data_IF_874954168790
#
_entry.id   IF_874954168790
#
_cell.length_a   1.000
_cell.length_b   1.000
_cell.length_c   1.000
_cell.angle_alpha   90.00
_cell.angle_beta   90.00
_cell.angle_gamma   90.00
#
_symmetry.space_group_name_H-M   'P 1'
#
loop_
_entity.id
_entity.type
_entity.pdbx_description
1 polymer ?
#
# COMPACT_ATOMS: atom_id res chain seq x y z
N UNK A 1 -10.86 -35.15 -10.07
CA UNK A 1 -11.52 -34.39 -10.65
C UNK A 1 -11.29 -33.31 -9.42
N UNK A 2 -10.21 -32.00 -10.62
CA UNK A 2 -10.16 -31.25 -9.89
C UNK A 2 -11.15 -29.88 -9.44
N UNK A 3 -11.40 -29.56 -8.01
CA UNK A 3 -12.68 -28.27 -8.14
C UNK A 3 -11.60 -27.22 -7.81
N UNK A 4 -11.64 -26.28 -8.79
CA UNK A 4 -11.23 -25.03 -8.12
C UNK A 4 -11.71 -24.27 -7.83
N UNK A 5 -12.13 -24.00 -6.42
CA UNK A 5 -12.63 -22.95 -5.49
C UNK A 5 -12.09 -21.82 -5.83
N UNK A 6 -12.89 -20.72 -6.65
CA UNK A 6 -12.79 -19.55 -6.28
C UNK A 6 -13.09 -19.11 -5.18
N UNK A 7 -12.54 -18.01 -4.09
CA UNK A 7 -13.29 -17.68 -2.52
C UNK A 7 -14.67 -17.14 -2.96
N UNK A 8 -15.89 -17.91 -1.77
CA UNK A 8 -16.98 -17.07 -1.87
C UNK A 8 -17.12 -15.19 -1.97
N UNK A 9 -18.20 -14.91 -2.36
CA UNK A 9 -18.56 -13.11 -2.12
C UNK A 9 -18.83 -13.02 -1.01
N UNK A 10 -18.69 -13.16 -0.07
CA UNK A 10 -18.87 -13.13 1.19
C UNK A 10 -17.94 -13.13 2.32
N UNK A 11 -16.56 -13.61 1.70
CA UNK A 11 -15.05 -12.98 2.02
C UNK A 11 -14.79 -11.47 1.92
N UNK A 12 -14.74 -11.53 3.30
CA UNK A 12 -14.32 -9.90 3.29
C UNK A 12 -13.04 -9.87 4.40
N UNK A 13 -11.76 -9.88 3.59
CA UNK A 13 -10.58 -9.28 4.00
C UNK A 13 -10.61 -7.94 5.03
N UNK A 14 -10.63 -8.08 6.36
CA UNK A 14 -10.33 -7.09 7.18
C UNK A 14 -9.43 -6.15 6.69
N UNK A 15 -9.18 -5.12 6.23
CA UNK A 15 -8.20 -4.38 5.62
C UNK A 15 -7.41 -3.51 6.48
N UNK A 16 -7.78 -3.39 8.05
CA UNK A 16 -6.85 -3.32 9.29
C UNK A 16 -7.80 -3.82 10.60
N UNK A 17 -6.85 -5.18 10.59
CA UNK A 17 -6.85 -5.63 12.52
C UNK A 17 -5.55 -5.21 12.65
N UNK A 18 -5.47 -4.32 13.47
CA UNK A 18 -4.21 -3.55 14.26
C UNK A 18 -4.19 -4.74 15.88
N UNK A 19 -3.44 -6.08 15.17
CA UNK A 19 -3.32 -6.71 16.33
C UNK A 19 -1.41 -6.33 16.87
N UNK A 20 -1.75 -5.77 17.69
CA UNK A 20 -0.41 -4.53 18.28
C UNK A 20 1.23 -5.55 18.89
N UNK A 21 0.57 -7.13 19.19
CA UNK A 21 1.78 -8.22 19.20
C UNK A 21 1.50 -9.23 17.93
N UNK A 22 2.93 -9.84 17.79
CA UNK A 22 2.63 -11.36 17.28
C UNK A 22 1.14 -11.73 17.36
N UNK A 23 -0.05 -12.11 16.81
CA UNK A 23 -0.42 -13.18 16.89
C UNK A 23 0.39 -14.68 17.06
N UNK A 24 0.93 -15.09 17.90
CA UNK A 24 1.65 -16.81 17.77
C UNK A 24 0.90 -17.39 16.88
N UNK A 25 1.17 -17.81 16.00
CA UNK A 25 1.09 -19.07 15.02
C UNK A 25 -0.11 -20.20 15.69
N UNK A 26 0.22 -20.15 17.06
CA UNK A 26 -0.20 -20.93 18.10
C UNK A 26 -2.15 -20.79 17.65
N UNK A 27 -2.21 -19.06 18.06
CA UNK A 27 -3.63 -19.06 17.70
C UNK A 27 -4.60 -19.37 16.41
N UNK A 28 -4.02 -20.15 15.34
CA UNK A 28 -4.11 -20.73 14.43
C UNK A 28 -4.44 -22.00 14.70
N UNK A 29 -3.65 -22.66 15.50
CA UNK A 29 -3.51 -23.87 15.66
C UNK A 29 -4.65 -24.16 16.45
N UNK A 30 -4.85 -23.48 17.47
CA UNK A 30 -5.82 -23.34 18.57
C UNK A 30 -7.53 -23.35 18.25
N UNK A 31 -7.47 -22.91 17.19
CA UNK A 31 -9.30 -22.35 16.60
C UNK A 31 -9.26 -23.18 15.47
N UNK A 32 -8.63 -24.76 15.17
CA UNK A 32 -8.69 -25.67 14.11
C UNK A 32 -9.01 -24.97 13.01
N UNK A 33 -8.66 -24.18 12.29
CA UNK A 33 -8.68 -23.38 11.40
C UNK A 33 -8.03 -24.06 10.13
N UNK A 34 -9.00 -24.55 8.90
CA UNK A 34 -8.29 -24.85 7.77
C UNK A 34 -6.90 -23.60 7.22
N UNK A 35 -5.76 -24.71 7.53
CA UNK A 35 -4.79 -23.91 6.97
C UNK A 35 -4.56 -24.16 5.11
N UNK A 36 -5.15 -23.11 4.14
CA UNK A 36 -4.77 -23.28 2.47
C UNK A 36 -3.23 -22.23 2.22
N UNK A 37 -2.20 -23.03 1.96
CA UNK A 37 -1.07 -22.34 1.27
C UNK A 37 -1.50 -22.12 -0.02
N UNK A 38 -1.29 -20.28 -0.30
CA UNK A 38 -1.67 -20.15 -1.41
C UNK A 38 -0.41 -20.13 -2.46
N UNK A 39 -0.80 -20.87 -3.87
CA UNK A 39 0.56 -21.19 -4.85
C UNK A 39 1.20 -19.50 -5.33
N UNK A 40 2.75 -20.13 -5.23
CA UNK A 40 3.50 -18.74 -5.60
C UNK A 40 4.03 -19.84 -6.63
N UNK A 41 3.58 -19.59 -7.56
CA UNK A 41 5.10 -19.94 -9.14
C UNK A 41 6.03 -19.19 -8.77
N UNK A 42 6.22 -17.79 -9.04
CA UNK A 42 7.28 -17.05 -8.82
C UNK A 42 7.37 -16.53 -7.57
N UNK A 43 8.63 -15.98 -6.87
CA UNK A 43 8.92 -14.94 -5.29
C UNK A 43 10.39 -13.86 -5.79
N UNK A 44 10.21 -13.01 -5.43
CA UNK A 44 11.36 -11.72 -5.92
C UNK A 44 11.87 -11.00 -5.04
N UNK A 45 12.14 -10.50 -4.80
CA UNK A 45 13.02 -9.29 -4.23
C UNK A 45 13.70 -8.15 -5.25
N UNK A 46 12.91 -7.07 -4.95
CA UNK A 46 13.51 -5.87 -5.74
C UNK A 46 13.67 -4.69 -4.84
N UNK A 47 15.39 -3.93 -5.32
CA UNK A 47 15.61 -2.47 -4.93
C UNK A 47 16.06 -2.54 -3.39
N UNK A 48 16.54 -3.46 -2.90
CA UNK A 48 16.90 -3.37 -1.56
C UNK A 48 18.24 -3.83 -1.77
N UNK A 49 18.63 -2.37 -0.76
CA UNK A 49 20.26 -1.79 -1.12
C UNK A 49 21.23 -2.16 0.20
N UNK A 50 22.66 -2.76 -0.09
CA UNK A 50 22.88 -3.56 1.19
C UNK A 50 23.21 -2.42 2.23
N UNK A 51 22.99 -0.94 2.24
CA UNK A 51 23.11 -0.57 3.46
C UNK A 51 21.37 -0.37 3.94
N UNK A 52 20.25 -0.83 3.58
CA UNK A 52 19.22 -1.43 4.24
C UNK A 52 18.66 -2.66 5.11
N UNK A 53 19.74 -3.35 4.48
CA UNK A 53 19.66 -4.70 5.26
C UNK A 53 20.78 -4.71 6.40
N UNK A 54 20.44 -5.55 7.11
CA UNK A 54 21.58 -6.48 7.99
C UNK A 54 22.62 -7.29 7.56
N UNK A 55 24.27 -6.65 8.07
CA UNK A 55 24.85 -7.61 7.45
C UNK A 55 24.85 -9.44 6.80
N UNK A 56 24.91 -9.39 5.98
CA UNK A 56 24.52 -11.09 5.37
C UNK A 56 23.30 -11.49 5.51
N UNK A 57 22.12 -10.74 5.26
CA UNK A 57 20.74 -11.13 4.73
C UNK A 57 20.79 -10.81 3.02
N UNK A 58 20.45 -12.51 2.31
CA UNK A 58 19.88 -12.16 1.56
C UNK A 58 18.10 -12.28 0.59
N UNK A 59 17.94 -11.23 0.57
CA UNK A 59 16.30 -10.93 0.57
C UNK A 59 15.67 -12.05 -0.37
N UNK A 60 16.85 -12.41 -1.63
CA UNK A 60 16.17 -13.40 -2.61
C UNK A 60 16.27 -14.80 -1.59
N UNK A 61 16.96 -14.83 -1.06
CA UNK A 61 17.02 -16.41 0.19
C UNK A 61 15.44 -15.89 1.27
N UNK A 62 15.83 -14.85 1.95
CA UNK A 62 14.28 -14.72 2.46
C UNK A 62 12.85 -15.26 1.86
N UNK A 63 12.88 -14.43 0.85
CA UNK A 63 11.61 -14.61 -0.29
C UNK A 63 11.63 -16.46 -0.40
N UNK A 64 12.25 -17.29 -0.82
CA UNK A 64 12.12 -18.72 -1.01
C UNK A 64 11.69 -19.24 0.34
N UNK A 65 11.59 -18.66 1.78
CA UNK A 65 10.74 -19.22 3.03
C UNK A 65 9.31 -18.49 3.12
N UNK A 66 9.14 -17.45 2.06
CA UNK A 66 7.49 -16.78 2.74
C UNK A 66 6.82 -17.53 2.02
N UNK A 67 6.11 -17.74 2.89
CA UNK A 67 4.55 -18.43 2.61
C UNK A 67 3.40 -17.72 2.96
N UNK A 68 2.37 -17.16 1.98
CA UNK A 68 1.17 -16.35 2.20
C UNK A 68 0.13 -17.85 2.23
N UNK A 69 -0.63 -17.69 3.44
CA UNK A 69 -1.92 -18.76 3.71
C UNK A 69 -2.95 -17.84 3.71
N UNK A 70 -3.95 -19.09 3.41
CA UNK A 70 -5.47 -18.64 3.97
C UNK A 70 -5.71 -19.50 4.83
N UNK A 71 -6.10 -18.66 5.90
CA UNK A 71 -6.72 -19.77 7.20
C UNK A 71 -8.27 -19.65 7.00
N UNK A 72 -8.68 -20.22 6.77
CA UNK A 72 -10.25 -20.89 6.68
C UNK A 72 -11.31 -21.20 7.50
N UNK A 73 -12.37 -20.88 7.83
CA UNK A 73 -12.85 -21.27 8.86
C UNK A 73 -14.77 -20.68 8.06
N UNK A 74 -15.62 -22.04 8.85
CA UNK A 74 -17.43 -21.35 8.21
C UNK A 74 -17.52 -20.63 9.45
N UNK A 75 -18.74 -19.62 8.87
CA UNK A 75 -19.01 -18.68 9.20
C UNK A 75 -19.83 -19.06 10.99
N UNK A 76 -20.06 -18.10 12.17
CA UNK A 76 -19.70 -16.88 12.21
C UNK A 76 -17.84 -16.08 12.11
N UNK A 77 -17.12 -17.12 12.13
CA UNK A 77 -15.80 -17.25 12.01
C UNK A 77 -15.37 -16.48 11.38
N UNK A 78 -14.28 -15.78 11.41
CA UNK A 78 -13.58 -14.38 9.97
C UNK A 78 -12.36 -15.42 9.54
N UNK A 79 -12.52 -15.52 8.24
CA UNK A 79 -11.23 -15.90 7.93
C UNK A 79 -10.30 -15.13 7.75
N UNK A 80 -9.20 -15.21 7.54
CA UNK A 80 -8.11 -14.34 7.48
C UNK A 80 -6.53 -14.38 6.74
N UNK A 81 -5.97 -14.17 6.27
CA UNK A 81 -4.17 -14.37 5.57
C UNK A 81 -3.64 -14.24 6.55
N UNK A 82 -2.21 -15.24 6.78
CA UNK A 82 -0.92 -15.23 7.25
C UNK A 82 0.05 -15.48 6.29
N UNK A 83 1.05 -14.88 6.54
CA UNK A 83 2.12 -15.81 6.42
C UNK A 83 3.13 -16.15 7.03
N UNK A 84 3.77 -16.99 6.36
CA UNK A 84 4.98 -17.45 7.26
C UNK A 84 6.05 -17.39 7.00
N UNK A 85 6.88 -16.77 8.14
CA UNK A 85 8.18 -15.84 7.86
C UNK A 85 9.86 -17.46 7.92
N UNK A 86 9.78 -18.01 7.46
CA UNK A 86 10.93 -19.28 7.50
C UNK A 86 12.48 -19.36 7.25
N UNK A 87 13.35 -20.00 7.73
CA UNK A 87 14.48 -20.08 8.27
C UNK A 87 14.80 -21.77 8.61
N UNK A 88 16.00 -21.92 8.83
CA UNK A 88 16.23 -23.31 9.48
C UNK A 88 15.85 -23.28 10.93
N UNK A 89 15.08 -22.37 11.87
CA UNK A 89 15.13 -22.18 13.24
C UNK A 89 13.52 -21.92 13.03
N UNK A 90 12.42 -22.32 13.44
CA UNK A 90 11.08 -22.67 13.92
C UNK A 90 10.38 -21.65 13.20
N UNK A 91 9.74 -21.88 11.81
CA UNK A 91 8.52 -21.12 11.20
C UNK A 91 7.80 -20.51 12.26
N UNK A 92 7.74 -18.61 11.87
CA UNK A 92 7.00 -17.71 12.82
C UNK A 92 5.85 -17.29 11.90
N UNK A 93 4.74 -17.56 12.17
CA UNK A 93 3.35 -17.00 11.73
C UNK A 93 3.93 -15.32 11.87
N UNK A 94 3.05 -14.46 10.83
CA UNK A 94 3.00 -13.35 11.23
C UNK A 94 1.65 -13.47 10.31
N UNK A 95 0.87 -11.85 10.90
CA UNK A 95 -0.25 -11.87 10.31
C UNK A 95 0.28 -10.19 9.63
N UNK A 96 0.25 -10.21 8.15
CA UNK A 96 0.36 -8.90 7.63
C UNK A 96 -0.76 -7.96 7.62
N UNK A 97 0.10 -6.63 7.45
CA UNK A 97 -1.26 -5.78 7.16
C UNK A 97 -1.32 -5.23 6.23
N UNK A 98 -2.73 -6.34 5.43
CA UNK A 98 -3.30 -5.44 4.49
C UNK A 98 -3.48 -4.29 4.13
N UNK A 99 -2.27 -3.78 3.02
CA UNK A 99 -2.38 -1.99 3.45
C UNK A 99 -3.37 -1.74 2.02
N UNK A 100 -3.12 -2.67 0.71
CA UNK A 100 -4.43 -2.43 -0.74
C UNK A 100 -4.45 -3.88 -1.21
N UNK A 101 -5.82 -3.81 -1.47
CA UNK A 101 -6.47 -4.33 -2.36
C UNK A 101 -6.81 -3.84 -3.63
N UNK A 102 -6.35 -4.03 -4.91
CA UNK A 102 -7.35 -4.43 -6.35
C UNK A 102 -7.51 -5.35 -6.93
N UNK A 103 -8.45 -5.63 -7.32
CA UNK A 103 -9.19 -6.98 -8.11
C UNK A 103 -7.67 -7.89 -8.06
N UNK A 104 -6.79 -8.53 -8.50
CA UNK A 104 -5.86 -9.43 -8.30
C UNK A 104 -4.60 -9.19 -6.97
N UNK A 105 -4.48 -7.75 -7.21
CA UNK A 105 -3.41 -7.28 -6.23
C UNK A 105 -3.72 -7.17 -4.89
N UNK A 106 -2.99 -8.09 -3.97
CA UNK A 106 -2.99 -7.90 -2.40
C UNK A 106 -1.23 -7.06 -2.41
N UNK A 107 -1.31 -5.79 -1.58
CA UNK A 107 -0.29 -5.74 -0.99
C UNK A 107 -0.44 -5.28 0.42
N UNK A 108 0.79 -6.05 0.86
CA UNK A 108 0.88 -6.32 2.48
C UNK A 108 1.89 -5.54 3.47
N UNK A 109 1.58 -4.69 4.27
CA UNK A 109 3.01 -4.08 5.08
C UNK A 109 3.44 -4.80 5.94
N UNK A 110 4.58 -5.16 6.12
CA UNK A 110 5.83 -6.19 6.31
C UNK A 110 6.42 -5.56 7.40
N UNK A 111 6.83 -5.26 8.57
CA UNK A 111 8.71 -5.57 9.06
C UNK A 111 8.91 -6.72 9.38
N UNK A 112 10.30 -6.95 8.76
CA UNK A 112 11.16 -7.96 9.40
C UNK A 112 11.56 -7.92 10.78
N UNK A 113 11.49 -8.28 11.85
CA UNK A 113 12.01 -8.07 12.66
C UNK A 113 13.92 -7.97 12.80
N UNK A 114 14.11 -7.22 12.96
CA UNK A 114 15.73 -7.52 13.60
C UNK A 114 16.34 -7.55 11.87
N UNK A 115 15.79 -7.35 10.88
CA UNK A 115 16.26 -7.78 9.22
C UNK A 115 15.93 -6.73 8.39
N UNK A 116 14.35 -5.97 8.41
CA UNK A 116 14.06 -5.29 7.20
C UNK A 116 13.19 -4.59 7.64
N UNK A 117 13.06 -2.78 8.14
CA UNK A 117 12.66 -1.91 9.27
C UNK A 117 11.20 -1.92 8.26
N UNK A 118 10.80 -2.30 7.00
CA UNK A 118 9.35 -2.35 5.87
C UNK A 118 9.84 -2.71 4.71
N UNK A 119 9.16 -3.51 4.70
CA UNK A 119 8.88 -3.88 3.32
C UNK A 119 7.36 -3.96 2.77
N UNK A 120 7.03 -3.46 1.47
CA UNK A 120 5.25 -4.22 0.89
C UNK A 120 5.83 -5.66 0.01
N UNK A 121 4.99 -6.73 0.66
CA UNK A 121 4.66 -8.09 -0.12
C UNK A 121 3.41 -7.58 -0.66
N UNK A 122 3.78 -7.90 -2.34
CA UNK A 122 2.81 -7.89 -3.73
C UNK A 122 2.17 -9.31 -3.57
N UNK A 123 1.56 -9.78 -3.46
CA UNK A 123 1.07 -11.19 -4.21
C UNK A 123 -0.40 -10.74 -5.39
N UNK A 124 0.46 -11.23 -6.13
CA UNK A 124 -0.43 -11.63 -7.49
C UNK A 124 -1.27 -12.21 -7.88
N UNK A 125 -2.41 -12.26 -7.31
CA UNK A 125 -3.27 -13.97 -7.42
C UNK A 125 -3.54 -14.38 -9.10
N UNK A 126 -3.23 -14.30 -9.94
CA UNK A 126 -3.89 -14.40 -11.48
C UNK A 126 -2.35 -14.86 -11.68
N UNK A 127 -0.82 -14.55 -11.35
CA UNK A 127 0.63 -14.68 -12.33
C UNK A 127 0.77 -15.65 -11.12
N UNK A 128 0.33 -15.72 -9.85
CA UNK A 128 0.43 -16.74 -8.75
C UNK A 128 1.89 -16.25 -7.94
N UNK A 129 2.55 -14.31 -8.49
CA UNK A 129 3.49 -14.42 -8.53
C UNK A 129 3.76 -13.35 -6.94
N UNK A 130 4.87 -13.66 -6.42
CA UNK A 130 5.31 -12.90 -4.86
C UNK A 130 5.86 -11.67 -5.01
N UNK A 131 6.16 -10.21 -5.01
CA UNK A 131 7.02 -9.77 -5.21
C UNK A 131 7.51 -8.86 -3.79
N UNK A 132 8.49 -8.43 -3.43
CA UNK A 132 9.00 -7.80 -2.11
C UNK A 132 9.82 -6.41 -2.61
N UNK A 133 9.47 -5.37 -2.11
CA UNK A 133 9.88 -4.34 -2.46
C UNK A 133 10.28 -3.53 -0.87
N UNK A 134 10.84 -2.51 -0.71
CA UNK A 134 11.48 -1.82 0.55
C UNK A 134 9.87 -1.23 0.57
N UNK A 135 9.73 -0.65 1.85
CA UNK A 135 8.85 0.23 1.98
C UNK A 135 9.20 2.02 1.90
N UNK A 136 8.46 2.84 1.39
CA UNK A 136 9.46 4.30 1.03
C UNK A 136 9.90 4.62 2.59
N UNK A 137 9.43 4.16 3.67
CA UNK A 137 9.51 4.90 4.70
C UNK A 137 11.00 4.03 5.61
N UNK A 138 11.16 2.96 4.93
CA UNK A 138 12.06 1.82 5.56
C UNK A 138 13.69 2.61 4.51
N UNK A 139 13.29 3.19 3.37
CA UNK A 139 14.01 3.94 2.34
C UNK A 139 15.37 4.89 3.42
N UNK A 140 16.49 4.69 3.59
CA UNK A 140 17.57 5.20 4.41
C UNK A 140 17.39 6.81 3.77
N UNK A 141 17.23 6.95 3.01
CA UNK A 141 17.24 8.26 1.65
C UNK A 141 16.70 9.61 2.81
N UNK A 142 17.38 10.73 2.75
CA UNK A 142 17.10 11.56 3.44
C UNK A 142 16.09 12.63 2.01
N UNK A 143 16.02 11.93 0.90
CA UNK A 143 15.39 13.08 -0.25
C UNK A 143 13.89 12.58 -0.80
N UNK A 144 13.43 11.90 0.19
CA UNK A 144 12.13 11.36 0.05
C UNK A 144 10.99 11.55 1.75
N UNK A 145 10.01 12.12 1.53
CA UNK A 145 9.29 12.59 2.48
C UNK A 145 7.46 11.98 2.29
N UNK A 146 6.79 10.82 2.49
CA UNK A 146 5.59 10.93 1.88
C UNK A 146 4.42 11.47 2.33
N UNK A 147 3.52 12.12 1.65
CA UNK A 147 2.28 12.90 2.64
C UNK A 147 1.43 12.00 3.14
N UNK A 148 1.56 10.11 2.42
CA UNK A 148 0.47 9.60 3.09
C UNK A 148 1.25 8.22 3.04
N UNK A 149 1.61 7.40 4.26
CA UNK A 149 1.69 5.61 3.96
C UNK A 149 0.71 5.20 2.72
N UNK A 150 -0.40 5.59 2.97
CA UNK A 150 -1.33 4.69 1.62
C UNK A 150 -1.01 4.81 0.54
N UNK A 151 -0.44 3.15 0.25
CA UNK A 151 -0.27 3.06 -1.30
C UNK A 151 -1.09 2.70 -1.82
N UNK A 152 -1.50 3.55 -2.93
CA UNK A 152 -2.59 2.74 -4.13
C UNK A 152 -2.00 2.23 -5.34
N UNK A 153 -2.93 0.84 -5.42
CA UNK A 153 -2.86 0.69 -7.06
C UNK A 153 -3.42 1.37 -7.89
N UNK A 154 -2.79 2.05 -8.98
CA UNK A 154 -2.98 2.29 -9.93
C UNK A 154 -3.46 1.56 -11.02
N UNK A 155 -4.48 2.08 -11.63
CA UNK A 155 -4.84 0.96 -12.78
C UNK A 155 -5.97 1.91 -13.96
N UNK A 156 -5.24 1.31 -15.44
CA UNK A 156 -6.28 2.07 -16.20
C UNK A 156 -7.69 1.92 -16.09
N UNK A 157 -8.54 2.52 -16.94
CA UNK A 157 -10.05 2.40 -17.11
C UNK A 157 -10.52 0.71 -17.38
N UNK A 158 -11.56 0.40 -17.23
CA UNK A 158 -11.55 -1.18 -17.60
C UNK A 158 -11.83 -0.97 -19.15
N UNK A 159 -11.98 -0.44 -19.74
CA UNK A 159 -12.37 -0.05 -21.35
C UNK A 159 -11.08 -0.22 -22.06
N UNK A 160 -9.75 -0.06 -21.35
CA UNK A 160 -8.60 0.42 -22.15
C UNK A 160 -7.53 -0.67 -21.08
N UNK A 161 -8.15 -1.42 -20.27
CA UNK A 161 -7.10 -2.18 -18.96
C UNK A 161 -6.62 -3.50 -19.91
N UNK A 162 -5.39 -3.05 -20.04
CA UNK A 162 -3.84 -3.88 -20.62
C UNK A 162 -3.30 -4.69 -19.31
N UNK A 163 -3.68 -4.87 -18.58
CA UNK A 163 -3.25 -5.24 -17.71
C UNK A 163 -2.62 -4.30 -16.81
N UNK A 164 -1.84 -3.29 -17.36
CA UNK A 164 -0.48 -2.48 -16.69
C UNK A 164 -1.41 -2.17 -15.04
N UNK A 165 -0.19 -1.74 -14.35
CA UNK A 165 -0.36 -1.35 -12.74
C UNK A 165 0.87 -0.93 -12.20
N UNK A 166 0.49 -0.18 -11.05
CA UNK A 166 1.59 0.33 -10.67
C UNK A 166 1.46 0.73 -9.46
N UNK A 167 2.16 0.61 -8.29
CA UNK A 167 2.04 0.96 -6.81
C UNK A 167 2.22 2.66 -6.90
N UNK A 168 1.52 3.51 -6.06
CA UNK A 168 1.71 4.86 -6.38
C UNK A 168 1.36 5.27 -4.57
N UNK A 169 2.35 6.09 -4.52
CA UNK A 169 3.00 7.22 -3.18
C UNK A 169 2.90 8.27 -3.36
N UNK A 170 1.83 9.69 -2.77
CA UNK A 170 2.41 10.82 -2.66
C UNK A 170 3.11 11.17 -1.54
N UNK A 171 3.74 12.13 -1.98
CA UNK A 171 4.89 12.41 -1.08
C UNK A 171 5.63 13.78 -1.69
N UNK A 172 6.57 14.22 -1.10
CA UNK A 172 7.23 15.01 -1.26
C UNK A 172 9.12 14.64 -1.28
N UNK A 173 9.48 15.32 -2.52
CA UNK A 173 10.93 14.76 -2.95
C UNK A 173 12.19 16.35 -2.35
N UNK A 174 13.20 16.01 -1.33
CA UNK A 174 13.94 17.06 -1.54
C UNK A 174 14.89 17.01 -2.72
N UNK A 175 15.04 18.60 -3.27
CA UNK A 175 15.68 19.51 -4.24
C UNK A 175 16.64 20.21 -3.55
N UNK A 176 18.07 19.88 -4.44
CA UNK A 176 19.30 21.19 -3.93
C UNK A 176 19.48 21.30 -5.23
N UNK A 177 18.32 23.23 -4.67
CA UNK A 177 18.49 24.25 -5.85
C UNK A 177 19.50 24.70 -6.43
N UNK A 178 20.09 25.13 -5.08
CA UNK A 178 21.76 25.95 -5.14
C UNK A 178 22.31 25.09 -4.67
N UNK A 179 23.49 24.21 -4.80
CA UNK A 179 24.89 23.82 -4.13
C UNK A 179 25.49 25.20 -4.07
N UNK A 180 26.18 24.71 -2.90
CA UNK A 180 27.23 25.81 -1.78
C UNK A 180 26.83 25.39 -0.44
N UNK A 181 28.00 26.39 0.21
CA UNK A 181 28.07 26.22 1.77
C UNK A 181 26.64 26.46 2.52
N UNK A 182 26.02 27.32 1.97
CA UNK A 182 24.36 26.79 2.39
C UNK A 182 23.47 26.56 1.48
N UNK A 183 23.07 24.95 0.92
CA UNK A 183 22.00 24.77 0.08
C UNK A 183 20.57 25.11 0.78
N UNK A 184 20.06 25.69 -0.67
CA UNK A 184 18.65 25.81 -0.50
C UNK A 184 18.07 24.28 -0.64
N UNK A 185 17.07 23.95 0.14
CA UNK A 185 16.34 22.93 -0.28
C UNK A 185 15.08 22.92 -0.83
N UNK A 186 14.70 22.72 -1.45
CA UNK A 186 12.83 22.86 -1.80
C UNK A 186 12.29 21.59 -2.10
N UNK A 187 11.02 20.84 -1.65
CA UNK A 187 10.43 19.97 -1.54
C UNK A 187 9.08 19.90 -1.86
N UNK A 188 9.35 19.83 -3.79
CA UNK A 188 8.23 19.92 -4.43
C UNK A 188 7.60 18.31 -3.83
N UNK A 189 6.30 18.48 -4.41
CA UNK A 189 5.11 17.34 -4.48
C UNK A 189 5.27 16.48 -5.70
N UNK A 190 5.67 15.26 -5.06
CA UNK A 190 5.85 13.75 -6.20
C UNK A 190 5.06 12.51 -6.09
N UNK A 191 4.89 11.65 -7.16
CA UNK A 191 4.60 10.64 -7.06
C UNK A 191 5.40 9.46 -7.33
N UNK A 192 5.98 8.93 -5.87
CA UNK A 192 6.88 7.72 -6.10
C UNK A 192 6.10 6.23 -6.31
N UNK A 193 6.40 5.88 -7.45
CA UNK A 193 5.89 4.62 -8.43
C UNK A 193 6.77 3.16 -8.18
N UNK A 194 6.10 1.98 -8.48
CA UNK A 194 7.00 1.17 -8.79
C UNK A 194 5.58 0.57 -9.56
N UNK A 195 6.52 -0.51 -10.88
CA UNK A 195 5.97 -1.18 -11.52
C UNK A 195 6.72 -2.70 -11.91
N UNK A 196 5.38 -3.77 -11.57
CA UNK A 196 5.97 -5.06 -11.64
C UNK A 196 7.02 -5.10 -12.71
N UNK A 197 6.72 -4.56 -14.13
CA UNK A 197 7.26 -4.81 -15.80
C UNK A 197 8.82 -4.12 -15.76
N UNK A 198 8.59 -2.77 -14.62
CA UNK A 198 9.87 -2.03 -14.98
C UNK A 198 11.19 -2.56 -14.45
N UNK A 199 12.02 -2.14 -15.44
CA UNK A 199 13.66 -2.56 -14.89
C UNK A 199 13.87 -1.45 -13.82
N UNK A 200 13.53 -0.34 -13.68
CA UNK A 200 13.48 1.10 -12.80
C UNK A 200 13.57 0.54 -11.54
N UNK A 201 14.45 0.72 -10.34
CA UNK A 201 13.75 0.24 -9.03
C UNK A 201 13.30 0.91 -8.05
N UNK A 202 12.32 0.65 -7.13
CA UNK A 202 11.27 0.81 -6.72
C UNK A 202 11.71 2.21 -6.09
N UNK A 203 10.27 2.77 -6.20
CA UNK A 203 10.48 4.60 -5.70
C UNK A 203 11.54 5.08 -6.45
N UNK A 204 12.33 4.61 -7.47
CA UNK A 204 12.94 5.87 -8.34
C UNK A 204 12.14 5.93 -9.59
N UNK A 205 11.04 5.65 -9.88
CA UNK A 205 10.18 6.15 -10.91
C UNK A 205 9.77 7.73 -10.26
N UNK A 206 9.93 8.68 -10.23
CA UNK A 206 9.13 9.77 -9.58
C UNK A 206 8.53 10.73 -10.78
N UNK A 207 7.55 10.99 -10.85
CA UNK A 207 6.36 12.16 -11.30
C UNK A 207 6.49 13.42 -10.95
N UNK A 208 6.05 14.57 -11.09
CA UNK A 208 5.73 15.92 -10.42
C UNK A 208 4.44 15.83 -9.96
N UNK A 209 3.87 15.87 -8.87
CA UNK A 209 2.54 16.71 -8.42
C UNK A 209 2.14 17.71 -8.79
N UNK A 210 1.20 18.13 -9.77
CA UNK A 210 0.61 19.94 -9.77
C UNK A 210 -0.05 19.93 -8.77
N UNK A 211 -0.34 19.53 -7.14
CA UNK A 211 -0.96 19.69 -6.44
C UNK A 211 -2.07 21.58 -6.69
N UNK A 212 -3.30 21.68 -6.50
CA UNK A 212 -4.00 22.72 -6.55
C UNK A 212 -3.08 23.60 -5.65
N UNK A 213 -2.43 24.45 -5.57
CA UNK A 213 -2.18 25.24 -4.19
C UNK A 213 -2.82 26.00 -3.70
N UNK A 214 -4.08 26.52 -4.33
CA UNK A 214 -4.59 27.43 -3.58
C UNK A 214 -5.50 26.10 -2.63
N UNK A 215 -5.94 25.07 -3.06
CA UNK A 215 -6.84 24.09 -1.80
C UNK A 215 -5.81 23.82 -1.24
N UNK A 216 -3.95 23.67 -1.46
CA UNK A 216 -3.40 22.78 -0.36
C UNK A 216 -3.02 23.59 0.34
N UNK A 217 -3.06 25.16 0.17
CA UNK A 217 -2.77 26.25 0.88
C UNK A 217 -3.44 26.03 2.32
N UNK A 218 -4.68 26.08 2.72
CA UNK A 218 -5.86 25.88 3.62
C UNK A 218 -5.81 25.09 4.07
N UNK A 219 -4.86 23.66 3.28
CA UNK A 219 -4.93 22.18 4.08
C UNK A 219 -3.32 22.06 4.14
N UNK A 220 -2.47 22.41 5.08
CA UNK A 220 -1.38 22.23 5.03
C UNK A 220 -1.15 21.24 5.99
N UNK A 221 -2.18 20.73 6.61
CA UNK A 221 -1.91 19.29 7.28
C UNK A 221 -2.29 17.73 6.54
N UNK A 222 -2.47 18.15 4.79
CA UNK A 222 -3.27 16.87 3.81
C UNK A 222 -2.29 15.66 4.11
N UNK A 223 -3.35 14.47 4.90
CA UNK A 223 -2.17 13.21 4.38
C UNK A 223 -3.68 12.16 4.95
N UNK A 224 -3.41 11.54 3.77
CA UNK A 224 -4.41 10.52 2.57
C UNK A 224 -4.37 9.67 3.80
N UNK A 225 -5.76 9.18 4.20
CA UNK A 225 -6.24 8.18 5.48
C UNK A 225 -6.54 7.09 4.20
N UNK A 226 -6.81 7.26 3.42
CA UNK A 226 -7.22 6.28 2.29
C UNK A 226 -6.73 6.64 0.58
N UNK A 227 -6.29 5.24 0.09
CA UNK A 227 -6.06 5.34 -0.98
C UNK A 227 -6.58 4.10 -2.26
N UNK A 228 -6.96 4.95 -3.30
CA UNK A 228 -7.48 3.61 -4.00
C UNK A 228 -7.92 4.56 -5.72
N UNK A 229 -7.82 2.97 -6.28
CA UNK A 229 -8.54 3.64 -7.98
C UNK A 229 -9.72 3.03 -8.63
N UNK A 230 -10.49 4.01 -9.13
CA UNK A 230 -12.14 3.81 -9.48
C UNK A 230 -12.14 4.74 -10.61
N UNK A 231 -12.94 4.16 -11.74
CA UNK A 231 -13.10 4.06 -13.16
C UNK A 231 -11.61 5.01 -13.64
N UNK A 232 -10.48 4.77 -13.58
CA UNK A 232 -9.53 5.34 -14.03
C UNK A 232 -9.19 6.34 -13.77
N UNK A 233 -9.19 6.53 -12.88
CA UNK A 233 -8.82 7.59 -11.74
C UNK A 233 -7.93 7.19 -10.36
N UNK A 234 -7.14 7.52 -10.22
CA UNK A 234 -6.32 7.85 -8.47
C UNK A 234 -6.90 8.45 -7.75
N UNK A 235 -7.25 8.18 -6.51
CA UNK A 235 -7.47 9.26 -5.33
C UNK A 235 -7.19 8.57 -4.31
N UNK A 236 -6.77 10.08 -3.54
CA UNK A 236 -5.60 10.01 -1.95
C UNK A 236 -7.00 11.02 -1.24
N UNK A 237 -7.67 10.46 -0.64
CA UNK A 237 -8.07 11.24 0.57
C UNK A 237 -8.33 11.04 1.91
N UNK A 238 -8.04 11.91 2.57
CA UNK A 238 -7.86 12.81 3.72
C UNK A 238 -9.32 12.78 4.38
N UNK A 239 -9.96 11.98 5.22
CA UNK A 239 -10.87 11.94 5.58
C UNK A 239 -11.04 13.22 6.70
N UNK A 240 -10.56 14.25 7.26
CA UNK A 240 -10.70 15.53 7.33
C UNK A 240 -11.05 16.80 6.53
N UNK A 241 -10.01 16.50 5.45
CA UNK A 241 -9.74 18.05 4.33
C UNK A 241 -10.60 17.58 3.04
N UNK A 242 -10.27 16.10 2.52
CA UNK A 242 -11.04 16.32 1.06
C UNK A 242 -10.33 15.45 0.73
N UNK A 243 -10.62 15.29 -1.02
CA UNK A 243 -9.66 14.51 -1.97
C UNK A 243 -9.07 14.76 -3.12
N UNK A 244 -7.64 14.08 -2.95
CA UNK A 244 -6.86 14.45 -4.10
C UNK A 244 -7.51 13.32 -5.28
N UNK A 245 -7.16 13.85 -6.78
CA UNK A 245 -7.01 12.74 -7.54
C UNK A 245 -6.69 13.30 -8.72
N UNK A 246 -5.98 12.03 -9.86
CA UNK A 246 -5.67 12.32 -11.40
C UNK A 246 -5.95 11.31 -12.08
N UNK A 247 -5.77 11.54 -13.17
CA UNK A 247 -6.46 10.37 -13.71
C UNK A 247 -5.31 9.26 -13.93
N UNK A 248 -5.39 8.03 -14.03
CA UNK A 248 -4.46 6.72 -14.48
C UNK A 248 -3.50 6.97 -15.17
N UNK A 249 -4.27 7.39 -16.34
CA UNK A 249 -3.78 7.46 -17.57
C UNK A 249 -2.36 8.33 -17.47
N UNK A 250 -2.74 9.22 -17.45
CA UNK A 250 -1.54 9.90 -16.87
C UNK A 250 -0.16 9.87 -15.78
N UNK A 251 -0.80 8.91 -14.71
CA UNK A 251 -0.35 8.56 -14.01
C UNK A 251 0.84 7.23 -14.50
N UNK A 252 0.22 6.23 -15.24
CA UNK A 252 0.36 5.01 -15.62
C UNK A 252 1.77 5.38 -16.97
N UNK A 253 1.56 6.91 -17.72
CA UNK A 253 2.08 6.79 -19.07
C UNK A 253 3.46 7.19 -18.84
N UNK A 254 4.26 7.14 -19.76
CA UNK A 254 5.79 7.21 -19.69
C UNK A 254 6.30 8.28 -20.49
N UNK A 255 5.36 9.05 -21.21
CA UNK A 255 5.13 10.33 -21.63
C UNK A 255 5.05 11.45 -20.80
N UNK A 256 4.27 11.18 -20.28
CA UNK A 256 3.75 12.07 -19.12
C UNK A 256 4.53 12.46 -17.85
N UNK A 257 5.80 13.17 -17.61
CA UNK A 257 6.52 13.42 -16.41
C UNK A 257 5.78 14.50 -15.10
N UNK A 258 4.82 15.13 -15.53
CA UNK A 258 3.98 16.32 -14.68
C UNK A 258 2.61 15.96 -14.37
N UNK A 259 1.85 15.44 -13.34
CA UNK A 259 0.85 15.00 -13.44
C UNK A 259 0.09 16.11 -12.51
N UNK A 260 -1.26 16.56 -12.93
CA UNK A 260 -2.22 17.56 -12.78
C UNK A 260 -3.08 16.89 -12.12
N UNK A 261 -3.40 17.55 -10.79
CA UNK A 261 -4.07 16.60 -9.85
C UNK A 261 -5.53 17.98 -9.57
N UNK A 262 -6.70 17.27 -9.47
CA UNK A 262 -7.95 18.28 -9.06
C UNK A 262 -7.89 17.70 -7.47
N UNK A 263 -9.09 18.33 -7.42
CA UNK A 263 -9.33 18.62 -5.60
C UNK A 263 -11.01 18.45 -6.05
N UNK A 264 -11.63 17.63 -4.23
CA UNK A 264 -12.59 18.39 -4.01
C UNK A 264 -13.22 18.27 -2.34
N UNK A 265 -13.45 19.07 -1.59
CA UNK A 265 -13.71 19.37 -0.51
C UNK A 265 -14.47 18.47 0.46
N UNK A 266 -14.21 17.74 1.27
CA UNK A 266 -15.56 16.93 1.91
C UNK A 266 -17.01 17.90 2.14
N UNK A 267 -17.74 17.14 1.69
CA UNK A 267 -18.94 17.15 2.41
C UNK A 267 -19.44 18.38 3.74
N UNK A 268 -19.99 19.40 3.85
CA UNK A 268 -20.25 20.76 4.73
C UNK A 268 -20.22 20.16 5.68
N UNK A 269 -21.34 18.89 6.34
CA UNK A 269 -21.33 18.39 7.07
C UNK A 269 -20.73 17.62 7.75
N UNK A 270 -19.29 17.60 6.97
CA UNK A 270 -18.25 16.46 7.52
C UNK A 270 -17.28 17.26 7.77
N UNK A 271 -17.42 18.73 7.82
CA UNK A 271 -16.59 19.84 7.78
C UNK A 271 -16.80 19.46 9.90
N UNK A 272 -18.01 19.25 10.71
CA UNK A 272 -18.44 20.30 12.14
C UNK A 272 -17.54 18.69 12.66
N UNK A 273 -16.64 18.00 12.22
CA UNK A 273 -16.31 17.44 13.38
C UNK A 273 -14.90 17.25 13.20
N UNK A 274 -14.14 17.82 14.15
CA UNK A 274 -12.43 18.10 14.38
C UNK A 274 -11.85 17.65 15.32
N UNK A 275 -11.51 16.39 15.33
CA UNK A 275 -10.90 15.66 16.37
C UNK A 275 -9.95 16.50 16.65
N UNK A 276 -9.97 16.96 18.28
CA UNK A 276 -8.79 17.85 18.28
C UNK A 276 -8.11 17.52 19.78
N UNK A 277 -7.84 15.88 19.79
CA UNK A 277 -7.34 15.59 20.73
C UNK A 277 -6.50 14.26 20.38
N UNK A 278 -5.10 14.08 20.92
CA UNK A 278 -4.55 12.59 20.90
C UNK A 278 -5.02 12.11 21.96
N UNK A 279 -6.12 11.80 22.03
CA UNK A 279 -7.22 10.74 23.13
C UNK A 279 -8.12 10.10 22.29
N UNK A 280 -8.78 10.45 20.98
CA UNK A 280 -9.30 9.81 19.93
C UNK A 280 -8.65 8.80 19.09
N UNK A 281 -9.48 7.87 19.01
CA UNK A 281 -9.47 7.05 18.04
C UNK A 281 -8.80 6.83 16.01
N UNK A 282 -8.31 6.54 15.52
CA UNK A 282 -8.10 6.78 14.43
C UNK A 282 -9.24 7.33 13.63
N UNK A 283 -9.01 7.88 12.61
CA UNK A 283 -10.09 8.91 11.68
C UNK A 283 -11.41 8.32 11.03
N UNK A 284 -10.46 6.49 10.26
CA UNK A 284 -11.00 5.65 9.92
C UNK A 284 -12.27 5.52 11.14
N UNK A 285 -12.09 5.57 11.77
CA UNK A 285 -13.34 4.75 13.16
C UNK A 285 -14.16 5.97 13.57
N UNK A 286 -14.62 6.75 12.93
CA UNK A 286 -15.58 7.77 12.46
C UNK A 286 -15.88 8.24 10.73
N UNK A 287 -15.37 7.42 10.11
CA UNK A 287 -15.34 7.56 8.53
C UNK A 287 -14.94 6.66 7.64
N UNK A 288 -15.60 6.24 6.85
CA UNK A 288 -14.70 5.40 5.95
C UNK A 288 -15.17 5.78 4.61
N UNK A 289 -14.15 5.69 3.53
CA UNK A 289 -14.72 6.17 2.13
C UNK A 289 -13.88 5.16 1.53
N UNK A 290 -15.16 4.62 0.28
CA UNK A 290 -14.55 3.61 -0.32
C UNK A 290 -15.37 3.06 -1.79
N UNK A 291 -14.74 2.53 -2.76
CA UNK A 291 -15.68 1.87 -4.04
C UNK A 291 -17.00 0.98 -3.54
N UNK A 292 -18.06 0.99 -3.95
CA UNK A 292 -19.23 0.12 -3.76
C UNK A 292 -19.93 -0.05 -4.61
N UNK A 293 -19.87 -0.94 -5.83
CA UNK A 293 -19.81 -1.40 -7.12
C UNK A 293 -19.93 -0.11 -7.66
N UNK A 294 -20.71 0.66 -8.72
CA UNK A 294 -20.52 1.75 -9.68
C UNK A 294 -20.08 3.14 -8.85
N UNK A 295 -19.75 3.03 -7.81
CA UNK A 295 -19.60 4.27 -6.96
C UNK A 295 -18.59 4.65 -5.61
N UNK A 296 -18.35 5.65 -5.53
CA UNK A 296 -17.72 5.97 -4.25
C UNK A 296 -18.86 6.43 -3.24
N UNK A 297 -18.52 5.58 -2.11
CA UNK A 297 -18.71 6.35 -0.93
C UNK A 297 -18.46 6.61 0.06
N UNK A 298 -18.73 7.61 1.31
CA UNK A 298 -18.65 8.03 2.31
C UNK A 298 -19.29 7.40 3.16
N UNK A 299 -19.32 7.47 4.30
CA UNK A 299 -19.87 7.11 5.74
C UNK A 299 -19.26 7.19 6.48
N UNK A 300 -20.40 8.09 8.00
CA UNK A 300 -19.72 8.78 8.65
C UNK A 300 -19.72 7.64 10.00
#
# INVERSE_FOLDING_TARGET
>A
MSRTSTPPSWCLLLQKVHCPNFIDGDYAKKQGLLSMDLVCESKRAWGFDDSDLVDGIDTESMMEYVKVQARVTDAPNLSFLTMTLGGDEEEKAVFPILHAMDRNLLVFDLTFPDKIDGAYLIYDTIGKTLSMIPALSSLSSPDGMAHTTQVLIARPHAAVDDGSSALALLGKMAVVDKPGDMPVISWPDVIYQWRPSSSISPWKLIKSANLPQQWMADKSAFSADVAFSFEGHAFWVDLMHGVLFCTCADLLSDDVKDVDFDSTDLPLDCLKFTPHSWTMAERQAYRTVGCTGNSIKAHP
#
